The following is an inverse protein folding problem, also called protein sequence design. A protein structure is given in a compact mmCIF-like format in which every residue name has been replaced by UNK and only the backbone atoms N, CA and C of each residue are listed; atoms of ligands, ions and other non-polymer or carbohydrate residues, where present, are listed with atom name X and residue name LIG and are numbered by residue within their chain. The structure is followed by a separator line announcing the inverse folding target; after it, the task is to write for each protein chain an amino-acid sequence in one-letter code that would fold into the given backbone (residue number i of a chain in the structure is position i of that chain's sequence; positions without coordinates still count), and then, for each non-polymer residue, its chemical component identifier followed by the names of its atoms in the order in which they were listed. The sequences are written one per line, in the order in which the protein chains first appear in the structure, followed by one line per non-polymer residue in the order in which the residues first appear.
data_IF_166185351363
#
_entry.id   IF_166185351363
#
_cell.length_a   1.000
_cell.length_b   1.000
_cell.length_c   1.000
_cell.angle_alpha   90.00
_cell.angle_beta   90.00
_cell.angle_gamma   90.00
#
_symmetry.space_group_name_H-M   'P 1'
#
loop_
_entity.id
_entity.type
_entity.pdbx_description
1 polymer ?
#
# COMPACT_ATOMS: atom_id res chain seq x y z
N UNK A 1 40.85 51.71 3.27
CA UNK A 1 40.63 50.33 2.03
C UNK A 1 40.58 49.25 2.58
N UNK A 2 39.58 48.93 2.62
CA UNK A 2 39.10 47.00 3.01
C UNK A 2 39.45 46.58 1.79
N UNK A 3 40.15 45.78 1.92
CA UNK A 3 40.91 44.82 0.69
C UNK A 3 40.27 44.12 0.34
N UNK A 4 40.03 44.54 -1.35
CA UNK A 4 39.24 43.25 -2.21
C UNK A 4 38.93 42.06 -2.10
N UNK A 5 40.36 41.28 -1.18
CA UNK A 5 40.14 40.31 -0.56
C UNK A 5 38.86 39.78 -0.23
N UNK A 6 38.64 40.65 1.05
CA UNK A 6 37.76 40.36 2.03
C UNK A 6 36.02 40.51 1.28
N UNK A 7 35.97 41.30 0.40
CA UNK A 7 34.50 41.20 -0.29
C UNK A 7 34.41 40.19 -1.40
N UNK A 8 35.82 39.18 -1.63
CA UNK A 8 35.70 38.02 -2.33
C UNK A 8 35.45 37.35 -1.80
N UNK A 9 35.55 37.20 -0.31
CA UNK A 9 35.66 35.80 0.70
C UNK A 9 34.16 35.67 0.93
N UNK A 10 33.86 36.84 1.28
CA UNK A 10 31.97 37.26 2.03
C UNK A 10 31.11 36.81 0.71
N UNK A 11 31.33 37.01 -0.66
CA UNK A 11 30.90 36.40 -1.72
C UNK A 11 30.57 35.44 -1.96
N UNK A 12 31.87 34.54 -1.80
CA UNK A 12 31.64 33.17 -1.98
C UNK A 12 31.14 31.87 -0.84
N UNK A 13 31.09 32.63 0.64
CA UNK A 13 30.38 32.62 2.11
C UNK A 13 28.89 32.34 1.68
N UNK A 14 28.66 33.59 1.29
CA UNK A 14 26.88 33.67 0.41
C UNK A 14 26.86 32.87 -0.60
N UNK A 15 27.18 31.95 -1.13
CA UNK A 15 26.97 31.27 -1.96
C UNK A 15 27.22 29.93 -1.51
N UNK A 16 27.72 29.52 -0.43
CA UNK A 16 27.87 28.32 -0.01
C UNK A 16 26.35 28.25 1.30
N UNK A 17 25.37 29.14 1.23
CA UNK A 17 24.40 29.50 2.03
C UNK A 17 23.24 29.32 0.40
N UNK A 18 23.49 29.14 -0.29
CA UNK A 18 22.56 28.71 -1.29
C UNK A 18 22.62 27.02 -2.31
N UNK A 19 23.83 26.64 -1.74
CA UNK A 19 23.61 25.21 -2.12
C UNK A 19 23.50 23.91 -1.24
N UNK A 20 23.36 24.44 -0.18
CA UNK A 20 22.78 23.34 0.83
C UNK A 20 21.70 22.83 1.58
N UNK A 21 20.73 22.62 0.43
CA UNK A 21 19.43 21.67 0.48
C UNK A 21 20.33 20.31 0.26
N UNK A 22 20.26 19.58 1.73
CA UNK A 22 20.15 18.62 1.52
C UNK A 22 18.88 18.39 2.33
N UNK A 23 17.85 18.27 1.55
CA UNK A 23 16.63 18.29 1.95
C UNK A 23 15.60 17.10 0.41
N UNK A 24 16.45 16.71 -0.54
CA UNK A 24 15.32 16.39 -1.42
C UNK A 24 15.08 14.51 -1.26
N UNK A 25 16.37 14.05 -0.61
CA UNK A 25 15.52 12.70 -0.22
C UNK A 25 14.41 12.88 0.91
N UNK A 26 14.16 13.86 2.05
CA UNK A 26 13.12 13.38 2.76
C UNK A 26 11.58 13.54 2.02
N UNK A 27 11.55 14.66 1.65
CA UNK A 27 10.70 15.04 0.86
C UNK A 27 9.92 14.07 -0.06
N UNK A 28 10.99 13.14 -0.64
CA UNK A 28 10.55 12.38 -1.19
C UNK A 28 10.13 11.30 -1.42
N UNK A 29 10.69 10.58 -0.24
CA UNK A 29 10.06 9.81 0.78
C UNK A 29 8.59 10.44 1.53
N UNK A 30 8.60 11.14 1.84
CA UNK A 30 7.09 11.67 2.62
C UNK A 30 6.35 11.57 1.30
N UNK A 31 6.35 12.21 -0.02
CA UNK A 31 5.52 12.05 -1.12
C UNK A 31 5.35 10.15 -1.21
N UNK A 32 5.99 9.58 -1.27
CA UNK A 32 6.25 8.28 -1.98
C UNK A 32 5.34 7.70 -0.70
N UNK A 33 5.32 7.98 0.79
CA UNK A 33 4.73 7.18 1.36
C UNK A 33 3.15 7.83 1.48
N UNK A 34 2.73 9.24 1.03
CA UNK A 34 1.71 9.89 1.00
C UNK A 34 1.01 8.97 0.19
N UNK A 35 1.70 8.77 -1.03
CA UNK A 35 1.18 8.19 -2.19
C UNK A 35 0.71 6.52 -1.83
N UNK A 36 1.72 5.60 -1.12
CA UNK A 36 1.54 4.59 -0.81
C UNK A 36 0.33 4.50 -0.16
N UNK A 37 -0.05 5.79 0.92
CA UNK A 37 -1.19 5.10 2.13
C UNK A 37 -2.09 5.36 0.94
N UNK A 38 -1.99 6.37 -0.28
CA UNK A 38 -3.61 7.04 -0.97
C UNK A 38 -3.90 5.28 -2.12
N UNK A 39 -2.64 4.14 -1.65
CA UNK A 39 -3.22 3.55 -2.89
C UNK A 39 -4.49 2.63 -2.50
N UNK A 40 -4.73 2.09 -1.11
CA UNK A 40 -5.94 1.74 -0.64
C UNK A 40 -7.07 2.02 -0.82
N UNK A 41 -7.40 3.22 -1.98
CA UNK A 41 -8.65 4.06 -2.67
C UNK A 41 -8.84 3.08 -3.44
N UNK A 42 -7.68 2.99 -4.57
CA UNK A 42 -8.00 2.48 -5.92
C UNK A 42 -8.26 0.94 -5.58
N UNK A 43 -7.14 0.48 -4.74
CA UNK A 43 -7.35 -1.35 -4.05
C UNK A 43 -9.04 -1.65 -3.76
N UNK A 44 -9.50 -0.58 -3.05
CA UNK A 44 -11.21 -0.72 -2.95
C UNK A 44 -11.70 -0.12 -3.94
N UNK A 45 -12.03 0.43 -5.15
CA UNK A 45 -12.36 0.72 -6.38
C UNK A 45 -12.34 -0.69 -7.36
N UNK A 46 -11.13 -1.23 -6.91
CA UNK A 46 -10.99 -2.59 -7.54
C UNK A 46 -11.84 -4.02 -6.78
N UNK A 47 -11.63 -3.58 -5.54
CA UNK A 47 -12.76 -4.54 -5.00
C UNK A 47 -13.95 -4.48 -5.03
N UNK A 48 -14.77 -3.34 -5.18
CA UNK A 48 -16.14 -2.97 -5.67
C UNK A 48 -16.37 -3.34 -6.62
N UNK A 49 -15.56 -3.22 -8.34
CA UNK A 49 -15.67 -3.45 -8.71
C UNK A 49 -15.79 -5.11 -9.47
N UNK A 50 -14.99 -5.65 -8.87
CA UNK A 50 -14.60 -7.29 -8.92
C UNK A 50 -15.85 -7.80 -7.88
N UNK A 51 -16.46 -7.36 -6.88
CA UNK A 51 -17.87 -7.93 -6.09
C UNK A 51 -18.58 -7.61 -7.08
N UNK A 52 -19.26 -6.46 -7.64
CA UNK A 52 -20.27 -6.61 -8.81
C UNK A 52 -20.00 -7.71 -9.73
N UNK A 53 -18.62 -7.55 -10.23
CA UNK A 53 -18.65 -8.40 -11.54
C UNK A 53 -18.90 -9.82 -10.93
N UNK A 54 -18.20 -10.43 -10.36
CA UNK A 54 -18.04 -11.64 -9.23
C UNK A 54 -19.31 -12.02 -8.45
N UNK A 55 -20.51 -11.17 -8.24
CA UNK A 55 -21.29 -11.12 -7.32
C UNK A 55 -20.56 -11.59 -6.07
N UNK A 56 -20.24 -10.51 -5.27
CA UNK A 56 -19.49 -11.24 -4.00
C UNK A 56 -20.40 -10.14 -2.85
N UNK A 57 -21.16 -10.68 -1.83
CA UNK A 57 -21.84 -9.99 -1.13
C UNK A 57 -21.39 -9.47 -0.18
N UNK A 58 -20.09 -10.01 0.54
CA UNK A 58 -19.97 -10.09 1.50
C UNK A 58 -18.20 -9.24 1.81
N UNK A 59 -17.72 -8.34 0.24
CA UNK A 59 -16.40 -7.73 0.31
C UNK A 59 -16.29 -6.80 1.33
N UNK A 60 -15.31 -6.88 2.21
CA UNK A 60 -15.23 -5.50 3.31
C UNK A 60 -14.34 -4.76 2.36
N UNK A 61 -14.18 -3.51 2.91
CA UNK A 61 -13.37 -2.24 2.96
C UNK A 61 -12.20 -2.78 3.35
N UNK A 62 -11.12 -1.87 2.47
CA UNK A 62 -9.97 -1.62 3.49
C UNK A 62 -9.65 -0.52 3.92
N UNK A 63 -8.96 -0.72 5.00
CA UNK A 63 -8.41 0.36 5.40
C UNK A 63 -7.21 0.00 5.94
N UNK A 64 -6.71 1.55 5.84
CA UNK A 64 -4.92 1.84 6.14
C UNK A 64 -4.62 1.20 7.43
N UNK A 65 -3.76 0.09 7.55
CA UNK A 65 -2.97 0.24 8.79
C UNK A 65 -1.60 0.00 9.12
N UNK A 66 -1.12 0.55 9.74
CA UNK A 66 0.01 1.02 10.05
C UNK A 66 0.78 0.34 10.49
N UNK A 67 0.56 -0.90 11.33
CA UNK A 67 1.23 -1.95 11.89
C UNK A 67 1.73 -2.97 10.98
N UNK A 68 0.53 -3.09 9.52
CA UNK A 68 0.78 -4.19 8.50
C UNK A 68 1.88 -3.43 7.65
N UNK A 69 1.46 -1.92 7.50
CA UNK A 69 2.85 -0.95 6.68
C UNK A 69 4.48 -1.28 7.44
N UNK A 70 4.01 -1.51 8.52
CA UNK A 70 5.80 -1.76 9.34
C UNK A 70 6.23 -3.18 9.26
N UNK A 71 5.33 -4.08 9.36
CA UNK A 71 5.28 -5.52 8.74
C UNK A 71 5.83 -5.53 7.89
N UNK A 72 4.98 -4.69 6.44
CA UNK A 72 5.95 -4.45 5.07
C UNK A 72 7.11 -4.04 5.02
N UNK A 73 7.55 -3.27 5.68
CA UNK A 73 8.82 -2.60 5.73
C UNK A 73 10.27 -3.53 5.87
N UNK A 74 9.60 -4.45 6.54
CA UNK A 74 10.52 -5.57 7.04
C UNK A 74 10.96 -6.62 6.37
N UNK A 75 10.04 -6.65 4.89
CA UNK A 75 10.28 -7.76 4.27
C UNK A 75 11.64 -7.18 3.40
N UNK A 76 11.93 -8.60 2.88
CA UNK A 76 13.09 -8.12 1.75
C UNK A 76 13.10 -8.96 0.34
N UNK A 77 13.60 -8.49 -0.51
CA UNK A 77 13.62 -9.29 -1.86
C UNK A 77 13.24 -10.84 -2.08
N UNK A 78 13.91 -11.27 -0.99
CA UNK A 78 14.03 -13.00 -0.76
C UNK A 78 13.28 -13.25 0.22
N UNK A 79 12.44 -12.45 0.39
CA UNK A 79 11.33 -13.29 2.00
C UNK A 79 10.02 -12.23 2.19
N UNK A 80 9.13 -12.36 0.93
CA UNK A 80 7.81 -11.92 0.78
C UNK A 80 6.96 -13.11 1.46
N UNK A 81 6.75 -13.60 2.34
CA UNK A 81 5.92 -14.44 3.04
C UNK A 81 4.52 -14.02 3.61
N UNK A 82 3.35 -15.00 3.32
CA UNK A 82 2.45 -14.86 4.17
C UNK A 82 2.41 -15.23 5.93
N UNK A 83 2.12 -14.23 6.59
CA UNK A 83 2.29 -14.34 8.14
C UNK A 83 0.97 -15.02 8.53
N UNK A 84 1.06 -15.02 9.99
CA UNK A 84 0.18 -15.81 11.07
C UNK A 84 -1.15 -15.06 10.85
N UNK A 85 -1.06 -13.80 10.39
CA UNK A 85 -2.10 -12.78 10.67
C UNK A 85 -2.54 -11.88 9.49
N UNK A 86 -1.65 -12.09 8.17
CA UNK A 86 -1.65 -11.22 7.31
C UNK A 86 -1.66 -12.16 5.94
N UNK A 87 -1.98 -11.84 4.33
CA UNK A 87 -1.79 -12.34 3.34
C UNK A 87 -0.58 -11.08 2.64
N UNK A 88 0.05 -12.03 2.04
CA UNK A 88 0.97 -11.23 1.29
C UNK A 88 0.56 -10.39 -0.40
N UNK A 89 0.43 -9.32 -0.74
CA UNK A 89 0.06 -9.23 -2.34
C UNK A 89 1.50 -8.57 -2.55
N UNK A 90 2.16 -8.87 -3.42
CA UNK A 90 3.52 -8.58 -4.30
C UNK A 90 3.18 -7.13 -5.21
N UNK A 91 3.70 -6.01 -5.31
CA UNK A 91 3.63 -5.56 -6.26
C UNK A 91 4.81 -5.81 -7.52
N UNK A 92 3.91 -6.47 -8.69
CA UNK A 92 5.18 -6.30 -9.79
C UNK A 92 5.63 -5.27 -10.36
N UNK A 93 6.96 -5.64 -11.10
CA UNK A 93 7.16 -4.13 -12.33
C UNK A 93 6.63 -4.11 -12.91
N UNK A 94 6.11 -3.83 -13.66
CA UNK A 94 5.65 -3.73 -15.51
C UNK A 94 6.25 -4.66 -16.11
N UNK A 95 7.48 -4.95 -16.50
CA UNK A 95 8.05 -6.21 -17.03
C UNK A 95 7.75 -7.63 -16.43
N UNK A 96 7.29 -7.89 -15.28
CA UNK A 96 7.01 -9.13 -14.76
C UNK A 96 5.27 -8.76 -14.21
N UNK A 97 4.49 -8.51 -14.89
CA UNK A 97 3.21 -8.72 -14.47
C UNK A 97 2.91 -9.82 -15.73
N UNK A 98 3.58 -9.95 -16.45
CA UNK A 98 3.06 -10.75 -17.70
C UNK A 98 3.79 -12.64 -17.07
N UNK A 99 4.82 -12.19 -16.88
CA UNK A 99 6.21 -13.65 -16.74
C UNK A 99 6.20 -14.26 -15.27
N UNK A 100 4.94 -13.87 -14.88
CA UNK A 100 4.85 -15.30 -13.73
C UNK A 100 3.75 -15.28 -13.09
N UNK A 101 2.96 -16.64 -12.89
CA UNK A 101 1.70 -17.01 -12.30
C UNK A 101 2.26 -16.88 -10.55
N UNK A 102 2.80 -16.77 -9.99
CA UNK A 102 3.61 -16.37 -8.43
C UNK A 102 2.72 -14.83 -8.19
N UNK A 103 2.68 -13.82 -8.69
CA UNK A 103 2.31 -12.23 -8.92
C UNK A 103 0.94 -12.43 -9.29
N UNK A 104 0.36 -13.12 -9.97
CA UNK A 104 -0.99 -13.14 -9.96
C UNK A 104 -1.91 -13.86 -8.83
N UNK A 105 -1.23 -14.91 -8.54
CA UNK A 105 -1.58 -15.65 -7.13
C UNK A 105 -1.64 -14.60 -5.93
N UNK A 106 -0.57 -13.79 -6.00
CA UNK A 106 -0.49 -12.78 -4.58
C UNK A 106 -1.47 -11.81 -5.02
N UNK A 107 -1.53 -11.12 -6.16
CA UNK A 107 -2.74 -10.15 -6.60
C UNK A 107 -3.95 -10.58 -6.57
N UNK A 108 -4.27 -11.79 -6.58
CA UNK A 108 -5.88 -12.12 -6.24
C UNK A 108 -5.91 -11.77 -4.51
N UNK A 109 -5.14 -11.34 -3.89
CA UNK A 109 -5.08 -11.80 -2.02
C UNK A 109 -5.90 -10.06 -2.15
N UNK A 110 -5.63 -9.55 -2.76
CA UNK A 110 -6.23 -7.99 -2.55
C UNK A 110 -7.86 -7.99 -2.53
N UNK A 111 -8.85 -9.23 -3.51
CA UNK A 111 -9.96 -9.25 -3.82
C UNK A 111 -10.29 -10.55 -2.89
N UNK A 112 -9.11 -11.08 -1.45
CA UNK A 112 -10.18 -11.64 -0.47
C UNK A 112 -11.19 -10.80 0.39
N UNK A 113 -12.16 -10.98 0.57
CA UNK A 113 -13.93 -10.50 0.88
C UNK A 113 -13.46 -10.26 2.21
N UNK A 114 -12.77 -11.62 2.97
CA UNK A 114 -12.48 -11.24 4.81
C UNK A 114 -11.13 -10.20 4.98
N UNK A 115 -10.48 -10.02 4.20
CA UNK A 115 -9.19 -9.01 4.59
C UNK A 115 -10.56 -7.76 4.60
N UNK A 116 -9.61 -6.79 5.61
CA UNK A 116 -10.10 -5.23 6.05
C UNK A 116 -9.59 -4.49 6.34
N UNK A 117 -7.91 -4.97 6.17
CA UNK A 117 -6.89 -4.26 6.38
C UNK A 117 -5.76 -4.17 5.05
N UNK A 118 -5.07 -3.01 4.95
CA UNK A 118 -3.78 -3.23 4.39
C UNK A 118 -2.61 -2.11 4.63
N UNK A 119 -1.86 -2.38 4.37
CA UNK A 119 -0.15 -1.49 4.88
C UNK A 119 0.72 -1.81 3.84
N UNK A 120 1.32 -1.14 2.62
CA UNK A 120 2.40 -1.52 1.72
C UNK A 120 3.40 -1.08 2.19
N UNK A 121 4.79 -1.62 1.36
CA UNK A 121 5.96 -0.90 1.21
C UNK A 121 6.69 -1.07 0.02
N UNK A 122 7.41 0.31 -0.49
CA UNK A 122 8.10 0.11 -1.96
C UNK A 122 9.23 -0.26 -1.29
N UNK A 123 10.01 -0.95 -2.04
CA UNK A 123 11.01 -1.43 -2.43
C UNK A 123 12.22 -0.25 -2.82
N UNK A 124 13.26 0.16 -2.15
CA UNK A 124 14.00 0.91 -2.52
C UNK A 124 15.34 0.92 -2.66
N UNK A 125 16.26 0.04 -3.77
CA UNK A 125 16.06 0.18 -4.71
C UNK A 125 15.03 -1.07 -5.13
N UNK A 126 14.19 -1.01 -5.86
CA UNK A 126 13.05 -2.31 -6.38
C UNK A 126 14.13 -3.97 -6.88
N UNK A 127 13.05 -4.51 -6.26
CA UNK A 127 13.34 -6.27 -6.02
C UNK A 127 13.59 -6.50 -7.98
N UNK A 128 14.07 -7.62 -7.97
CA UNK A 128 13.98 -7.92 -9.65
C UNK A 128 12.32 -9.10 -9.71
N UNK A 129 12.02 -7.91 -10.10
CA UNK A 129 10.19 -8.54 -10.73
C UNK A 129 9.37 -7.55 -9.73
N UNK A 130 9.57 -7.02 -8.83
CA UNK A 130 8.99 -6.47 -7.82
C UNK A 130 9.16 -4.91 -7.04
N UNK A 131 8.28 -3.87 -7.41
CA UNK A 131 8.38 -2.18 -6.94
C UNK A 131 8.22 -2.50 -5.55
N UNK A 132 7.16 -3.34 -4.77
CA UNK A 132 6.37 -3.36 -3.75
C UNK A 132 6.09 -4.57 -3.26
N UNK A 133 5.49 -4.97 -2.39
CA UNK A 133 4.73 -5.45 -1.06
C UNK A 133 3.51 -4.68 -0.33
N UNK A 134 2.84 -5.33 -0.73
CA UNK A 134 1.29 -4.67 0.41
C UNK A 134 1.15 -5.93 1.29
N UNK A 135 0.67 -5.84 2.79
CA UNK A 135 -0.09 -7.21 3.81
C UNK A 135 -1.60 -7.19 3.62
N UNK A 136 -2.16 -7.56 3.93
CA UNK A 136 -3.46 -7.77 4.08
C UNK A 136 -3.70 -8.94 5.64
N UNK A 137 -4.92 -7.94 6.21
CA UNK A 137 -5.04 -8.67 7.59
C UNK A 137 -6.44 -8.45 7.83
N UNK A 138 -7.17 -9.40 8.44
CA UNK A 138 -6.33 -10.56 9.76
C UNK A 138 -6.22 -12.14 9.29
N UNK A 139 -6.76 -12.16 8.13
CA UNK A 139 -6.60 -13.71 7.39
C UNK A 139 -5.39 -14.30 6.54
N UNK A 140 -4.78 -15.41 6.75
CA UNK A 140 -3.37 -15.67 5.83
C UNK A 140 -3.61 -15.65 4.41
N UNK A 141 -4.90 -16.25 4.09
CA UNK A 141 -5.32 -16.29 3.15
C UNK A 141 -6.88 -16.94 2.73
N UNK A 142 -7.70 -16.95 1.60
CA UNK A 142 -9.21 -17.43 1.63
C UNK A 142 -8.77 -18.78 1.18
N UNK A 143 -8.38 -19.69 2.67
CA UNK A 143 -8.47 -21.27 1.49
C UNK A 143 -9.66 -21.47 1.73
N UNK A 144 -11.04 -21.30 1.94
CA UNK A 144 -12.24 -21.75 1.86
C UNK A 144 -12.97 -21.02 0.97
N UNK A 145 -13.55 -21.68 0.03
CA UNK A 145 -14.67 -21.01 -0.25
C UNK A 145 -15.94 -20.49 0.27
N UNK A 146 -16.01 -20.87 1.54
CA UNK A 146 -17.00 -20.46 2.54
C UNK A 146 -16.77 -19.00 2.71
N UNK A 147 -15.83 -18.93 2.67
CA UNK A 147 -15.18 -16.82 2.83
C UNK A 147 -16.18 -16.56 2.16
N UNK A 148 -16.42 -16.89 0.58
CA UNK A 148 -17.09 -15.86 -0.08
C UNK A 148 -18.75 -16.00 0.22
N UNK A 149 -19.39 -14.92 0.28
CA UNK A 149 -20.63 -15.15 0.22
C UNK A 149 -21.53 -14.60 -1.39
N UNK A 150 -21.69 -15.58 -2.33
CA UNK A 150 -22.84 -14.89 -3.25
C UNK A 150 -23.43 -13.93 -2.88
N UNK A 151 -24.08 -13.35 -4.21
CA UNK A 151 -25.15 -12.53 -3.87
C UNK A 151 -24.53 -10.68 -4.49
N UNK A 152 -26.01 -9.80 -4.18
CA UNK A 152 -25.58 -8.36 -4.47
C UNK A 152 -24.52 -7.93 -3.42
N UNK A 153 -23.85 -7.27 -4.41
CA UNK A 153 -22.48 -6.43 -3.29
C UNK A 153 -23.55 -5.64 -2.17
N UNK A 154 -22.75 -6.25 -0.70
CA UNK A 154 -23.12 -5.76 0.39
C UNK A 154 -24.36 -5.94 1.33
N UNK A 155 -25.29 -7.60 0.01
CA UNK A 155 -26.44 -7.77 1.21
C UNK A 155 -26.19 -8.26 1.70
N UNK A 156 -24.59 -8.61 2.63
CA UNK A 156 -23.93 -9.74 3.42
C UNK A 156 -23.01 -9.14 4.24
N UNK A 157 -23.28 -7.38 4.17
CA UNK A 157 -22.28 -7.43 5.44
C UNK A 157 -22.97 -7.14 6.73
N UNK A 158 -22.09 -7.37 7.77
CA UNK A 158 -22.02 -7.71 8.76
C UNK A 158 -22.64 -6.65 9.80
N UNK A 159 -22.37 -5.29 9.54
CA UNK A 159 -22.58 -4.09 9.64
C UNK A 159 -22.84 -3.12 8.49
N UNK A 160 -22.54 -1.74 8.49
CA UNK A 160 -23.07 -0.90 7.59
C UNK A 160 -22.41 -1.71 5.96
N UNK A 161 -23.10 -0.96 5.01
CA UNK A 161 -22.63 -0.94 3.85
C UNK A 161 -22.44 0.79 3.11
N UNK A 162 -21.06 0.66 2.16
CA UNK A 162 -20.90 1.60 1.63
C UNK A 162 -21.66 1.80 0.43
N UNK A 163 -22.11 2.29 -0.76
CA UNK A 163 -22.77 3.43 -1.58
C UNK A 163 -22.07 2.20 -2.60
N UNK A 164 -20.98 2.01 -2.42
CA UNK A 164 -20.31 1.35 -3.57
C UNK A 164 -20.17 -0.62 -3.17
N UNK A 165 -21.23 -0.38 -2.15
CA UNK A 165 -21.33 -2.35 -2.12
C UNK A 165 -20.59 -2.97 -1.39
N UNK A 166 -18.90 -2.16 -0.62
CA UNK A 166 -18.38 -2.62 0.50
C UNK A 166 -18.61 -2.78 2.01
N UNK A 167 -18.41 -3.90 2.76
CA UNK A 167 -19.00 -3.37 3.97
C UNK A 167 -17.92 -2.80 4.64
N UNK A 168 -18.72 -2.11 5.72
CA UNK A 168 -18.00 -1.46 6.53
C UNK A 168 -18.03 -2.32 7.65
N UNK A 169 -16.24 -1.95 8.46
CA UNK A 169 -16.19 -2.77 9.90
C UNK A 169 -16.36 -1.40 10.59
N UNK A 170 -17.22 -1.92 11.61
CA UNK A 170 -17.82 -1.27 12.59
C UNK A 170 -16.24 -1.16 13.87
N UNK A 171 -15.43 -0.08 13.81
CA UNK A 171 -13.89 -0.29 14.61
C UNK A 171 -12.68 0.56 14.07
N UNK A 172 -12.78 0.88 12.80
CA UNK A 172 -12.16 2.01 12.28
C UNK A 172 -12.02 3.29 13.43
N UNK A 173 -11.53 3.35 14.72
CA UNK A 173 -11.29 4.45 15.25
C UNK A 173 -10.08 5.37 14.32
N UNK A 174 -10.92 6.26 13.73
CA UNK A 174 -10.46 7.54 13.10
C UNK A 174 -10.39 8.49 14.09
N UNK A 175 -8.61 8.16 14.88
CA UNK A 175 -8.00 9.14 15.55
C UNK A 175 -7.36 10.31 14.58
N UNK A 176 -8.21 11.75 15.03
CA UNK A 176 -7.78 12.55 14.44
C UNK A 176 -6.37 12.93 14.27
#
# INVERSE_FOLDING_TARGET
MASCWVIFITLLMACSIRFGCSAPILSKREASKEFIESSVVQVNDWRSSFAETAEIANMNELVWDKELERKASKMTCHRMVTGPDYSVAVIPTEQSVLSSIRYLESFLNLFTPTQTKMGCFEFQPPCAGAMGVCLLGPKKKSKNQNDIIKGEPGSACPGETRTDGLCVMDGADVTP
#
